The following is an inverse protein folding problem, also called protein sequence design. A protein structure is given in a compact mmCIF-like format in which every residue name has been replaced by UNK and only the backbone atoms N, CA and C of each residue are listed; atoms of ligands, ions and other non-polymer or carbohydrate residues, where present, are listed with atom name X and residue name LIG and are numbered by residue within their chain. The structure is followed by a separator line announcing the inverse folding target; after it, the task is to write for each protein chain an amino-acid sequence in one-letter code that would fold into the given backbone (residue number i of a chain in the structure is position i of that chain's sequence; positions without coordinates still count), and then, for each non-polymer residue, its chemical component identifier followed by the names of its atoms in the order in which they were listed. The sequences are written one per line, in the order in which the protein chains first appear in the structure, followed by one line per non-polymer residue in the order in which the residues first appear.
data_IF_387872286462
#
_entry.id   IF_387872286462
#
_cell.length_a   1.000
_cell.length_b   1.000
_cell.length_c   1.000
_cell.angle_alpha   90.00
_cell.angle_beta   90.00
_cell.angle_gamma   90.00
#
_symmetry.space_group_name_H-M   'P 1'
#
loop_
_entity.id
_entity.type
_entity.pdbx_description
1 polymer ?
#
# COMPACT_ATOMS: atom_id res chain seq x y z
N UNK A 1 -3.40 22.18 21.31
CA UNK A 1 -4.12 21.37 20.78
C UNK A 1 -3.32 20.95 19.34
N UNK A 2 -2.07 21.91 19.06
CA UNK A 2 -1.52 22.04 18.01
C UNK A 2 -0.07 21.06 17.68
N UNK A 3 0.48 20.62 19.32
CA UNK A 3 1.53 20.38 19.93
C UNK A 3 1.34 18.57 19.05
N UNK A 4 0.28 17.90 19.71
CA UNK A 4 -0.06 16.61 19.18
C UNK A 4 -0.11 16.28 18.06
N UNK A 5 -0.75 17.19 17.20
CA UNK A 5 -0.93 16.97 15.85
C UNK A 5 0.40 17.07 14.89
N UNK A 6 1.64 17.70 15.20
CA UNK A 6 2.95 17.92 15.08
C UNK A 6 3.49 16.80 15.00
N UNK A 7 3.46 16.02 16.84
CA UNK A 7 3.71 14.79 17.01
C UNK A 7 3.42 14.08 15.91
N UNK A 8 1.84 13.62 15.98
CA UNK A 8 1.43 12.32 15.06
C UNK A 8 1.64 12.71 13.24
N UNK A 9 1.83 14.01 13.24
CA UNK A 9 2.66 14.29 12.10
C UNK A 9 4.08 13.40 12.04
N UNK A 10 4.82 13.78 12.75
CA UNK A 10 6.22 13.46 12.87
C UNK A 10 6.47 11.94 12.62
N UNK A 11 5.63 11.36 13.48
CA UNK A 11 5.87 9.87 13.66
C UNK A 11 4.99 9.44 12.12
N UNK A 12 3.86 10.19 11.77
CA UNK A 12 3.26 9.23 10.48
C UNK A 12 4.52 9.38 9.21
N UNK A 13 4.95 10.67 8.93
CA UNK A 13 6.30 10.54 8.42
C UNK A 13 7.32 9.97 8.46
N UNK A 14 7.95 9.57 9.48
CA UNK A 14 8.63 8.19 10.15
C UNK A 14 8.20 7.32 9.72
N UNK A 15 7.10 6.87 9.95
CA UNK A 15 6.40 5.66 9.54
C UNK A 15 6.23 5.16 7.90
N UNK A 16 5.86 6.39 7.45
CA UNK A 16 5.98 6.24 5.88
C UNK A 16 7.48 6.38 5.19
N UNK A 17 8.37 6.41 5.92
CA UNK A 17 9.71 7.06 5.20
C UNK A 17 10.18 5.21 5.42
N UNK A 18 10.03 4.98 6.66
CA UNK A 18 10.57 3.30 7.41
C UNK A 18 9.53 2.03 6.24
N UNK A 19 8.73 2.50 5.80
CA UNK A 19 8.05 1.91 4.77
C UNK A 19 8.64 2.00 3.58
N UNK A 20 8.59 2.82 2.60
CA UNK A 20 9.58 3.20 1.38
C UNK A 20 10.52 2.49 1.68
N UNK A 21 11.56 2.23 2.67
CA UNK A 21 13.25 1.67 2.38
C UNK A 21 13.06 0.23 2.22
N UNK A 22 12.13 -0.49 2.47
CA UNK A 22 12.17 -1.95 2.09
C UNK A 22 11.95 -1.88 0.99
N UNK A 23 11.13 -1.75 -0.15
CA UNK A 23 11.14 -1.69 -1.67
C UNK A 23 12.82 -1.42 -2.26
N UNK A 24 13.74 -0.37 -1.82
CA UNK A 24 14.99 -0.14 -2.10
C UNK A 24 15.85 -0.70 -1.91
N UNK A 25 15.70 -1.76 -1.06
CA UNK A 25 16.41 -2.68 -1.13
C UNK A 25 16.16 -3.95 -1.87
N UNK A 26 15.31 -4.29 -2.77
CA UNK A 26 14.90 -4.81 -3.47
C UNK A 26 15.77 -4.99 -5.24
N UNK A 27 15.96 -3.69 -5.11
CA UNK A 27 16.84 -3.16 -6.21
C UNK A 27 18.22 -4.37 -6.53
N UNK A 28 18.40 -5.23 -7.67
CA UNK A 28 19.74 -5.58 -8.01
C UNK A 28 20.61 -4.71 -8.69
N UNK A 29 21.73 -4.82 -8.53
CA UNK A 29 22.44 -3.85 -8.45
C UNK A 29 22.80 -3.12 -10.04
N UNK A 30 23.66 -2.18 -10.37
CA UNK A 30 23.76 -2.36 -11.75
C UNK A 30 24.22 -2.88 -12.92
N UNK A 31 22.94 -3.50 -13.41
CA UNK A 31 22.27 -4.38 -14.19
C UNK A 31 21.04 -5.18 -14.51
N UNK A 32 20.31 -4.22 -13.28
CA UNK A 32 19.03 -4.82 -13.37
C UNK A 32 17.96 -4.27 -14.76
N UNK A 33 18.28 -4.73 -15.84
CA UNK A 33 17.44 -3.71 -16.63
C UNK A 33 16.23 -3.93 -16.83
N UNK A 34 15.52 -4.13 -15.96
CA UNK A 34 14.01 -4.74 -15.85
C UNK A 34 13.56 -5.80 -16.66
N UNK A 35 12.77 -6.84 -16.75
CA UNK A 35 12.14 -7.49 -17.62
C UNK A 35 12.92 -7.42 -18.78
N UNK A 36 13.38 -8.82 -19.52
CA UNK A 36 13.84 -8.48 -21.34
C UNK A 36 12.31 -8.96 -21.21
N UNK A 37 12.47 -7.95 -22.95
CA UNK A 37 10.98 -8.25 -23.19
C UNK A 37 10.19 -9.58 -24.07
N UNK A 38 11.40 -10.76 -23.62
CA UNK A 38 10.70 -11.90 -24.08
C UNK A 38 11.08 -13.35 -22.86
N UNK A 39 11.38 -12.74 -21.52
CA UNK A 39 11.18 -13.42 -20.47
C UNK A 39 9.63 -13.03 -19.90
N UNK A 40 9.37 -14.52 -19.91
CA UNK A 40 7.85 -14.28 -18.78
C UNK A 40 8.27 -13.98 -17.31
N UNK A 41 7.74 -13.11 -16.40
CA UNK A 41 8.61 -12.58 -15.45
C UNK A 41 7.39 -13.00 -14.58
N UNK A 42 7.34 -13.91 -13.66
CA UNK A 42 6.97 -14.36 -12.30
C UNK A 42 6.30 -13.36 -11.46
N UNK A 43 6.08 -12.27 -11.83
CA UNK A 43 5.26 -11.42 -10.74
C UNK A 43 4.00 -11.35 -10.93
N UNK A 44 3.53 -11.37 -9.54
CA UNK A 44 1.84 -11.96 -9.36
C UNK A 44 0.96 -10.85 -9.63
N UNK A 45 0.25 -11.21 -10.88
CA UNK A 45 -0.92 -10.20 -11.18
C UNK A 45 -1.94 -10.06 -9.90
N UNK A 46 -1.91 -11.70 -9.71
CA UNK A 46 -3.55 -11.72 -9.02
C UNK A 46 -2.81 -11.11 -7.09
N UNK A 47 -1.89 -10.84 -7.04
CA UNK A 47 -1.82 -10.41 -5.21
C UNK A 47 -2.47 -9.04 -5.32
N UNK A 48 -2.33 -7.94 -6.48
CA UNK A 48 -2.89 -6.52 -6.25
C UNK A 48 -4.58 -6.53 -6.30
N UNK A 49 -4.61 -7.99 -7.05
CA UNK A 49 -5.97 -7.92 -7.40
C UNK A 49 -6.78 -8.08 -6.12
N UNK A 50 -6.24 -9.18 -5.21
CA UNK A 50 -6.82 -9.75 -4.35
C UNK A 50 -6.72 -9.22 -3.05
N UNK A 51 -5.58 -7.58 -3.18
CA UNK A 51 -6.34 -7.03 -2.20
C UNK A 51 -6.89 -5.90 -2.17
N UNK A 52 -7.31 -5.65 -3.71
CA UNK A 52 -8.27 -4.50 -3.84
C UNK A 52 -9.69 -5.08 -4.01
N UNK A 53 -9.87 -6.22 -4.36
CA UNK A 53 -10.86 -6.77 -4.13
C UNK A 53 -11.51 -6.89 -2.95
N UNK A 54 -10.90 -7.37 -1.64
CA UNK A 54 -10.44 -7.34 -0.52
C UNK A 54 -11.41 -6.17 0.21
N UNK A 55 -10.53 -5.06 -0.24
CA UNK A 55 -10.73 -3.58 0.18
C UNK A 55 -11.83 -2.91 -0.06
N UNK A 56 -12.35 -3.25 -1.13
CA UNK A 56 -13.14 -2.60 -1.56
C UNK A 56 -14.59 -3.30 -1.47
N UNK A 57 -14.72 -4.42 -0.76
CA UNK A 57 -15.15 -5.35 0.09
C UNK A 57 -15.91 -4.64 1.35
N UNK A 58 -14.94 -5.02 1.86
CA UNK A 58 -14.74 -4.46 3.18
C UNK A 58 -14.75 -3.09 3.24
N UNK A 59 -15.02 -1.79 2.52
CA UNK A 59 -15.36 -0.21 2.21
C UNK A 59 -16.32 -0.19 2.09
N UNK A 60 -17.16 -1.34 1.27
CA UNK A 60 -18.47 -1.59 0.86
C UNK A 60 -19.53 -1.48 1.79
N UNK A 61 -19.26 -3.14 2.62
CA UNK A 61 -19.70 -3.27 4.00
C UNK A 61 -19.80 -2.39 4.76
N UNK A 62 -18.91 -1.51 5.24
CA UNK A 62 -18.23 -0.46 6.42
C UNK A 62 -19.96 0.42 5.93
N UNK A 63 -19.70 1.16 4.71
CA UNK A 63 -20.51 2.40 4.14
C UNK A 63 -21.71 1.57 4.47
N UNK A 64 -22.77 0.68 4.12
CA UNK A 64 -23.83 0.09 4.02
C UNK A 64 -24.32 0.12 5.65
N UNK A 65 -23.00 -0.39 6.85
CA UNK A 65 -23.51 -0.21 7.81
C UNK A 65 -23.92 0.66 8.51
N UNK A 66 -22.66 1.71 7.81
CA UNK A 66 -22.87 3.44 8.15
C UNK A 66 -24.07 3.92 8.37
N UNK A 67 -24.66 3.38 6.81
CA UNK A 67 -26.04 4.42 6.40
C UNK A 67 -27.65 3.58 7.11
N UNK A 68 -26.96 2.15 8.03
CA UNK A 68 -28.06 1.75 8.45
C UNK A 68 -28.41 2.24 10.14
N UNK A 69 -26.78 2.79 10.71
CA UNK A 69 -26.76 3.31 11.66
C UNK A 69 -27.56 4.63 11.58
N UNK A 70 -27.27 5.37 10.80
CA UNK A 70 -28.28 6.75 10.43
C UNK A 70 -29.01 7.01 10.18
N UNK A 71 -30.16 5.71 9.63
CA UNK A 71 -31.47 5.66 10.00
C UNK A 71 -31.96 5.21 11.38
#
# INVERSE_FOLDING_TARGET
MKKNILVAALYGTVACFLLAVAPALAQDGPGSGGPTPNAPTAVPIDGGASILLASGVALGLKKLRDRRRAR
#
